data_IF_633919929319
#
_entry.id   IF_633919929319
#
_cell.length_a   1.000
_cell.length_b   1.000
_cell.length_c   1.000
_cell.angle_alpha   90.00
_cell.angle_beta   90.00
_cell.angle_gamma   90.00
#
_symmetry.space_group_name_H-M   'P 1'
#
loop_
_entity.id
_entity.type
_entity.pdbx_description
1 polymer ?
#
# COMPACT_ATOMS: atom_id res chain seq x y z
N UNK A 1 8.97 39.61 -24.41
CA UNK A 1 8.89 39.66 -22.16
C UNK A 1 8.06 39.07 -22.33
N UNK A 2 6.82 38.96 -22.54
CA UNK A 2 5.50 37.95 -22.81
C UNK A 2 6.04 36.45 -22.22
N UNK A 3 6.59 36.11 -23.33
CA UNK A 3 6.35 35.01 -23.98
C UNK A 3 8.17 34.46 -23.26
N UNK A 4 8.90 34.74 -22.16
CA UNK A 4 9.69 34.42 -21.23
C UNK A 4 9.48 34.27 -20.19
N UNK A 5 8.13 35.20 -19.73
CA UNK A 5 7.15 34.76 -18.72
C UNK A 5 6.62 33.64 -19.04
N UNK A 6 6.13 32.97 -19.68
CA UNK A 6 4.92 32.25 -19.76
C UNK A 6 5.85 30.81 -19.81
N UNK A 7 7.07 30.96 -20.43
CA UNK A 7 8.34 29.40 -20.93
C UNK A 7 8.74 29.47 -19.18
N UNK A 8 9.20 30.52 -18.62
CA UNK A 8 9.65 30.31 -16.86
C UNK A 8 8.61 29.99 -15.71
N UNK A 9 7.14 30.17 -16.17
CA UNK A 9 6.09 29.44 -15.86
C UNK A 9 5.76 28.35 -15.66
N UNK A 10 5.87 28.15 -17.34
CA UNK A 10 5.97 26.34 -16.84
C UNK A 10 6.98 25.79 -16.81
N UNK A 11 8.01 25.82 -16.64
CA UNK A 11 9.39 24.97 -16.18
C UNK A 11 9.08 25.00 -15.10
N UNK A 12 8.47 26.17 -14.46
CA UNK A 12 8.34 26.14 -12.49
C UNK A 12 7.31 25.23 -12.25
N UNK A 13 6.62 24.87 -13.07
CA UNK A 13 5.02 24.13 -12.75
C UNK A 13 5.56 22.87 -13.03
N UNK A 14 6.35 22.18 -13.78
CA UNK A 14 7.13 21.47 -14.28
C UNK A 14 7.92 20.51 -13.35
N UNK A 15 8.57 21.32 -12.33
CA UNK A 15 9.34 20.78 -11.20
C UNK A 15 8.34 20.63 -9.75
N UNK A 16 7.03 21.22 -9.43
CA UNK A 16 6.51 20.71 -8.50
C UNK A 16 5.72 19.63 -8.69
N UNK A 17 5.99 18.75 -10.03
CA UNK A 17 5.85 17.24 -9.60
C UNK A 17 6.37 16.58 -8.61
N UNK A 18 5.78 15.88 -7.68
CA UNK A 18 6.25 14.95 -6.60
C UNK A 18 5.84 13.63 -7.14
N UNK A 19 7.29 13.15 -7.22
CA UNK A 19 7.57 11.35 -7.78
C UNK A 19 7.73 10.52 -6.44
N UNK A 20 6.69 9.77 -6.46
CA UNK A 20 6.95 8.91 -5.25
C UNK A 20 7.17 7.38 -6.12
N UNK A 21 8.40 7.02 -6.41
CA UNK A 21 9.11 5.51 -7.04
C UNK A 21 8.40 4.30 -6.42
N UNK A 22 7.79 3.48 -7.15
CA UNK A 22 7.25 2.36 -7.23
C UNK A 22 8.07 1.06 -7.71
N UNK A 23 7.79 -0.10 -6.66
CA UNK A 23 9.05 -1.26 -6.84
C UNK A 23 8.26 -2.14 -7.33
N UNK A 24 8.13 -3.12 -7.87
CA UNK A 24 7.48 -4.37 -8.23
C UNK A 24 8.00 -5.63 -7.48
N UNK A 25 6.99 -6.24 -6.51
CA UNK A 25 7.24 -7.33 -5.60
C UNK A 25 6.42 -8.06 -6.03
N UNK A 26 6.91 -9.86 -6.08
CA UNK A 26 5.75 -10.71 -5.68
C UNK A 26 4.54 -10.47 -4.86
N UNK A 27 3.72 -10.98 -5.61
CA UNK A 27 2.06 -10.67 -4.85
C UNK A 27 2.25 -11.84 -3.69
N UNK A 28 1.31 -11.58 -2.39
CA UNK A 28 0.78 -12.85 -1.54
C UNK A 28 0.63 -14.29 -2.08
N UNK A 29 -0.17 -13.72 -3.77
CA UNK A 29 -0.52 -15.23 -3.89
C UNK A 29 0.75 -15.95 -4.62
N UNK A 30 1.46 -15.10 -5.11
CA UNK A 30 2.35 -15.68 -6.48
C UNK A 30 3.48 -16.43 -5.17
N UNK A 31 4.00 -16.01 -3.99
CA UNK A 31 4.42 -16.00 -3.29
C UNK A 31 4.01 -17.92 -2.66
N UNK A 32 2.84 -17.88 -2.40
CA UNK A 32 1.76 -18.88 -1.41
C UNK A 32 2.00 -19.85 -2.64
N UNK A 33 1.86 -19.33 -3.58
CA UNK A 33 1.62 -20.42 -5.03
C UNK A 33 3.58 -21.10 -5.11
N UNK A 34 4.37 -20.55 -5.08
CA UNK A 34 5.30 -21.01 -5.27
C UNK A 34 5.81 -22.17 -3.86
N UNK A 35 5.11 -21.51 -2.54
CA UNK A 35 5.27 -22.83 -1.78
C UNK A 35 4.24 -23.79 -1.43
N UNK A 36 3.45 -24.11 -2.28
CA UNK A 36 2.22 -24.78 -2.42
C UNK A 36 1.21 -24.00 -1.22
N UNK A 37 1.33 -23.29 -0.60
CA UNK A 37 0.02 -23.34 0.50
C UNK A 37 -1.11 -22.15 -0.23
N UNK A 38 -0.88 -22.35 -1.33
CA UNK A 38 -2.30 -21.65 -2.25
C UNK A 38 -3.79 -22.36 -2.12
N UNK A 39 -3.76 -23.46 -2.77
CA UNK A 39 -5.04 -24.17 -2.47
C UNK A 39 -5.63 -24.75 -0.85
N UNK A 40 -4.55 -24.60 -0.14
CA UNK A 40 -4.91 -24.68 1.58
C UNK A 40 -5.85 -23.26 1.78
N UNK A 41 -5.01 -22.62 1.80
CA UNK A 41 -5.37 -21.42 2.15
C UNK A 41 -6.71 -20.88 1.42
N UNK A 42 -6.80 -21.31 0.01
CA UNK A 42 -8.08 -20.76 -0.68
C UNK A 42 -9.40 -21.48 -0.43
N UNK A 43 -8.79 -22.79 0.52
CA UNK A 43 -10.33 -23.45 1.27
C UNK A 43 -10.68 -23.08 2.50
N UNK A 44 -9.61 -22.86 3.18
CA UNK A 44 -9.97 -22.02 4.29
C UNK A 44 -10.63 -20.96 4.38
N UNK A 45 -9.68 -20.05 3.40
CA UNK A 45 -10.77 -18.60 3.54
C UNK A 45 -11.25 -18.41 2.06
N UNK A 46 -12.95 -18.80 1.58
CA UNK A 46 -13.44 -18.63 0.51
C UNK A 46 -13.84 -16.77 0.71
N UNK A 47 -13.25 -16.83 -1.22
CA UNK A 47 -13.33 -15.08 -1.31
C UNK A 47 -14.55 -14.84 -1.59
N UNK A 48 -15.52 -14.04 -1.04
CA UNK A 48 -16.44 -13.36 -1.20
C UNK A 48 -16.11 -12.19 -2.36
N UNK A 49 -16.31 -11.86 -3.55
CA UNK A 49 -15.91 -10.58 -3.49
C UNK A 49 -17.22 -9.66 -3.17
N UNK A 50 -18.46 -10.11 -3.24
CA UNK A 50 -19.41 -8.62 -2.73
C UNK A 50 -19.06 -8.14 -1.22
N UNK A 51 -18.38 -9.29 -0.40
CA UNK A 51 -18.00 -8.60 1.06
C UNK A 51 -17.04 -7.60 1.00
N UNK A 52 -16.43 -6.93 -0.17
CA UNK A 52 -15.85 -5.68 -0.19
C UNK A 52 -16.71 -3.99 -0.32
N UNK A 53 -18.00 -4.51 -0.54
CA UNK A 53 -19.10 -3.53 -0.51
C UNK A 53 -20.06 -4.09 0.68
N UNK A 54 -20.04 -4.65 1.20
CA UNK A 54 -20.84 -4.83 2.61
C UNK A 54 -20.52 -3.49 3.42
N UNK A 55 -21.31 -3.20 4.10
CA UNK A 55 -21.25 -2.08 5.08
C UNK A 55 -21.01 -2.81 6.23
N UNK A 56 -20.99 -4.04 6.66
CA UNK A 56 -20.34 -4.88 7.67
C UNK A 56 -18.92 -5.02 8.20
N UNK A 57 -18.38 -4.76 9.07
CA UNK A 57 -16.74 -4.71 9.36
C UNK A 57 -16.33 -6.37 8.70
N UNK A 58 -16.15 -7.06 8.46
CA UNK A 58 -15.46 -8.46 7.96
C UNK A 58 -14.53 -8.40 8.39
N UNK A 59 -13.59 -9.73 8.21
CA UNK A 59 -12.05 -10.15 8.47
C UNK A 59 -12.22 -10.64 7.16
N UNK A 60 -12.08 -10.16 6.16
CA UNK A 60 -11.35 -10.60 5.01
C UNK A 60 -10.24 -10.41 4.85
N UNK A 61 -9.23 -11.80 4.05
CA UNK A 61 -7.94 -12.02 4.25
C UNK A 61 -7.30 -11.37 2.88
N UNK A 62 -6.42 -10.50 3.27
CA UNK A 62 -5.83 -9.34 2.26
C UNK A 62 -5.28 -10.33 1.04
N UNK A 63 -5.70 -10.61 0.26
CA UNK A 63 -5.38 -11.34 -1.04
C UNK A 63 -5.17 -10.55 -2.44
N UNK A 64 -5.57 -8.93 -1.64
CA UNK A 64 -5.10 -8.12 -2.90
C UNK A 64 -3.93 -8.14 -3.69
N UNK A 65 -4.45 -8.74 -5.36
CA UNK A 65 -3.33 -8.89 -6.00
C UNK A 65 -2.16 -7.51 -6.43
N UNK A 66 -1.99 -6.71 -5.17
CA UNK A 66 -1.00 -5.73 -5.11
C UNK A 66 0.29 -5.95 -5.16
N UNK A 67 1.38 -5.99 -6.66
CA UNK A 67 2.18 -6.03 -6.64
C UNK A 67 2.84 -4.51 -6.46
N UNK A 68 2.86 -3.78 -6.15
CA UNK A 68 3.75 -2.56 -6.19
C UNK A 68 3.78 -1.91 -4.57
N UNK A 69 5.22 -1.59 -4.49
CA UNK A 69 4.97 -0.34 -3.34
C UNK A 69 6.11 0.62 -3.06
N UNK A 70 5.51 1.46 -2.45
CA UNK A 70 6.90 2.29 -2.29
C UNK A 70 7.13 3.19 -0.53
N UNK A 71 8.10 3.64 -0.68
CA UNK A 71 8.78 3.58 0.20
C UNK A 71 8.24 5.36 1.26
N UNK A 72 7.56 5.19 2.45
CA UNK A 72 7.91 6.17 2.82
C UNK A 72 8.57 6.54 4.42
N UNK A 73 9.22 7.86 4.59
CA UNK A 73 10.06 7.89 6.29
C UNK A 73 8.63 8.90 6.81
N UNK A 74 9.04 8.13 8.25
CA UNK A 74 7.95 9.22 9.50
C UNK A 74 8.76 9.16 10.72
N UNK A 75 8.31 10.24 11.44
CA UNK A 75 8.90 10.50 12.32
C UNK A 75 10.30 11.35 12.50
N UNK A 76 11.08 11.26 14.04
CA UNK A 76 12.22 12.21 14.10
C UNK A 76 13.47 11.67 14.34
N UNK A 77 14.09 10.93 14.60
CA UNK A 77 14.60 10.63 13.11
C UNK A 77 14.12 9.82 12.88
N UNK A 78 13.69 10.49 11.02
CA UNK A 78 13.24 9.54 9.77
C UNK A 78 13.57 8.15 9.82
N UNK A 79 11.86 7.27 10.21
CA UNK A 79 12.32 5.29 10.41
C UNK A 79 11.31 5.08 8.71
N UNK A 80 12.22 4.44 8.24
CA UNK A 80 11.62 4.52 6.57
C UNK A 80 10.44 2.86 6.68
N UNK A 81 9.15 3.10 5.68
CA UNK A 81 8.56 1.67 6.08
C UNK A 81 8.10 1.68 4.39
N UNK A 82 7.66 0.45 4.11
CA UNK A 82 7.09 -0.34 2.88
C UNK A 82 5.72 0.27 2.82
N UNK A 83 5.42 0.91 1.57
CA UNK A 83 3.80 1.03 1.70
C UNK A 83 3.08 0.86 0.63
N UNK A 84 1.65 -0.04 0.58
CA UNK A 84 0.91 0.25 -0.91
C UNK A 84 0.23 1.36 -0.86
N UNK A 85 0.25 1.98 -2.08
CA UNK A 85 -0.57 3.01 -2.20
C UNK A 85 -2.04 2.33 -2.74
N UNK A 86 -3.36 2.74 -1.88
CA UNK A 86 -4.41 2.24 -2.73
C UNK A 86 -5.50 3.47 -3.12
N UNK A 87 -5.64 3.57 -3.78
CA UNK A 87 -6.89 4.69 -4.27
C UNK A 87 -8.06 4.93 -3.67
N UNK A 88 -8.93 3.05 -3.13
CA UNK A 88 -9.83 2.97 -2.73
C UNK A 88 -9.95 3.53 -1.36
N UNK A 89 -9.10 3.80 -0.58
CA UNK A 89 -9.75 4.16 0.70
C UNK A 89 -9.14 5.17 0.81
N UNK A 90 -9.13 6.44 2.05
CA UNK A 90 -8.72 7.78 2.05
C UNK A 90 -7.87 7.70 3.88
N UNK A 91 -7.48 6.58 4.40
CA UNK A 91 -6.78 6.75 5.13
C UNK A 91 -5.05 5.84 5.02
N UNK A 92 -4.24 6.46 5.83
CA UNK A 92 -2.74 5.46 5.25
C UNK A 92 -2.69 4.13 6.85
N UNK A 93 -2.47 3.19 6.16
CA UNK A 93 -2.44 2.31 7.37
C UNK A 93 -1.14 1.46 7.27
N UNK A 94 -0.52 2.01 8.70
CA UNK A 94 0.92 1.43 8.62
C UNK A 94 0.61 0.02 9.94
N UNK A 95 1.35 -0.95 8.93
CA UNK A 95 1.31 -2.07 9.66
C UNK A 95 2.73 -1.92 10.31
N UNK A 96 2.61 -1.85 11.78
CA UNK A 96 3.82 -2.42 12.42
C UNK A 96 3.49 -3.44 13.20
N UNK A 97 4.73 -4.89 12.65
CA UNK A 97 5.12 -5.41 12.87
C UNK A 97 5.62 -5.35 14.27
N UNK A 98 4.95 -5.79 15.38
CA UNK A 98 5.46 -6.08 16.58
C UNK A 98 5.74 -7.44 16.77
N UNK A 99 6.94 -8.12 15.94
CA UNK A 99 7.65 -8.95 16.59
C UNK A 99 8.04 -9.63 17.69
N UNK A 100 6.33 -9.64 18.24
CA UNK A 100 6.35 -10.12 19.97
C UNK A 100 4.82 -10.15 20.75
N UNK A 101 4.87 -11.15 21.38
CA UNK A 101 3.30 -11.03 22.00
C UNK A 101 2.40 -10.16 21.94
N UNK A 102 1.16 -9.88 21.76
CA UNK A 102 -0.21 -9.09 22.15
C UNK A 102 0.17 -8.66 23.45
N UNK A 103 0.34 -7.32 23.90
CA UNK A 103 -0.46 -6.33 24.54
C UNK A 103 -0.62 -5.25 23.43
N UNK A 104 -1.99 -4.72 23.96
CA UNK A 104 -2.41 -3.23 23.58
C UNK A 104 -1.65 -2.27 24.11
N UNK A 105 -0.78 -1.39 23.44
CA UNK A 105 -0.62 -0.14 23.78
C UNK A 105 -1.63 1.20 23.33
N UNK A 106 -2.13 1.86 24.38
CA UNK A 106 -2.90 3.18 23.52
C UNK A 106 -2.14 3.87 23.24
N UNK A 107 -2.77 4.37 22.19
CA UNK A 107 -2.69 5.68 21.40
C UNK A 107 -3.96 5.85 20.65
#
# INVERSE_FOLDING_TARGET
>A
MKAVVILCAMLALSECLVRVPLFKMKTIRETMQEKGLWEEFRKKYPSNPMAKFSSEPGTEPMTNNLSYFGVISIGTPPQSFKVVFDTAWKLIFLVHYRTGNVTPAPF
#
